data_IF_446398509101
#
_entry.id   IF_446398509101
#
_cell.length_a   1.000
_cell.length_b   1.000
_cell.length_c   1.000
_cell.angle_alpha   90.00
_cell.angle_beta   90.00
_cell.angle_gamma   90.00
#
_symmetry.space_group_name_H-M   'P 1'
#
loop_
_entity.id
_entity.type
_entity.pdbx_description
1 polymer ?
#
# COMPACT_ATOMS: atom_id res chain seq x y z
N UNK A 1 -20.37 5.34 0.29
CA UNK A 1 -19.21 6.12 -0.83
C UNK A 1 -18.20 5.71 -0.49
N UNK A 2 -17.93 6.31 0.46
CA UNK A 2 -15.79 5.99 1.21
C UNK A 2 -15.11 4.79 1.11
N UNK A 3 -15.91 3.64 0.66
CA UNK A 3 -14.88 2.34 0.93
C UNK A 3 -14.79 1.94 -0.13
N UNK A 4 -15.35 2.64 -0.97
CA UNK A 4 -14.72 2.42 -2.65
C UNK A 4 -13.19 3.41 -2.87
N UNK A 5 -13.53 4.38 -2.45
CA UNK A 5 -12.35 5.40 -2.53
C UNK A 5 -10.93 4.70 -1.78
N UNK A 6 -11.12 4.25 -0.50
CA UNK A 6 -10.02 3.76 -0.01
C UNK A 6 -9.28 2.68 -0.44
N UNK A 7 -10.17 1.47 -1.40
CA UNK A 7 -10.30 0.94 -1.90
C UNK A 7 -9.37 1.03 -3.46
N UNK A 8 -9.44 2.42 -3.45
CA UNK A 8 -8.77 2.70 -4.91
C UNK A 8 -7.20 3.03 -4.70
N UNK A 9 -7.29 3.88 -4.14
CA UNK A 9 -6.45 4.28 -2.58
C UNK A 9 -5.06 3.91 -2.35
N UNK A 10 -5.82 2.89 -1.66
CA UNK A 10 -4.86 1.09 -1.71
C UNK A 10 -4.53 0.62 -2.61
N UNK A 11 -5.56 0.70 -3.53
CA UNK A 11 -4.62 -0.13 -4.70
C UNK A 11 -3.50 0.76 -5.50
N UNK A 12 -3.74 2.73 -5.57
CA UNK A 12 -2.51 3.11 -6.22
C UNK A 12 -1.52 2.92 -5.30
N UNK A 13 -1.02 2.71 -4.14
CA UNK A 13 -0.13 2.75 -3.49
C UNK A 13 0.35 1.55 -3.53
N UNK A 14 -0.48 0.36 -3.53
CA UNK A 14 0.41 -1.08 -4.16
C UNK A 14 0.95 -1.02 -5.64
N UNK A 15 -0.33 -0.25 -6.46
CA UNK A 15 0.37 -0.20 -7.74
C UNK A 15 1.70 0.79 -8.11
N UNK A 16 2.12 1.48 -7.46
CA UNK A 16 3.24 2.24 -7.07
C UNK A 16 4.74 1.43 -6.89
N UNK A 17 4.57 0.81 -5.42
CA UNK A 17 4.84 -0.26 -5.00
C UNK A 17 5.94 -1.47 -6.21
N UNK A 18 4.62 -1.52 -6.95
CA UNK A 18 4.82 -2.48 -7.84
C UNK A 18 5.60 -2.14 -9.13
N UNK A 19 5.84 -1.04 -9.06
CA UNK A 19 6.63 0.00 -10.35
C UNK A 19 8.34 0.51 -9.58
N UNK A 20 8.22 0.69 -8.41
CA UNK A 20 9.60 0.65 -7.74
C UNK A 20 10.08 -0.47 -7.89
N UNK A 21 9.51 -1.62 -7.52
CA UNK A 21 10.53 -2.65 -7.39
C UNK A 21 10.54 -3.36 -9.20
N UNK A 22 9.71 -2.85 -9.83
CA UNK A 22 9.93 -3.60 -11.24
C UNK A 22 11.50 -2.32 -11.84
N UNK A 23 11.25 -0.91 -11.34
CA UNK A 23 12.82 -0.33 -11.35
C UNK A 23 13.71 -0.71 -10.99
N UNK A 24 13.53 -1.59 -9.68
CA UNK A 24 14.72 -1.81 -8.47
C UNK A 24 14.83 -3.02 -9.52
N UNK A 25 14.67 -3.81 -10.27
CA UNK A 25 14.89 -5.22 -10.55
C UNK A 25 15.70 -4.70 -11.86
N UNK A 26 16.11 -3.94 -12.56
CA UNK A 26 16.46 -3.30 -13.85
C UNK A 26 18.01 -2.81 -12.95
N UNK A 27 18.21 -1.80 -12.12
CA UNK A 27 19.11 -1.45 -11.31
C UNK A 27 20.44 -3.18 -11.33
N UNK A 28 21.53 -2.50 -11.06
CA UNK A 28 22.00 -3.41 -10.22
C UNK A 28 22.72 -2.93 -8.83
N UNK A 29 22.93 -4.26 -8.33
CA UNK A 29 22.99 -4.42 -6.66
C UNK A 29 23.53 -2.92 -6.92
N UNK A 30 23.13 -1.56 -5.69
CA UNK A 30 23.59 -0.51 -5.45
C UNK A 30 22.79 0.36 -4.53
N UNK A 31 23.30 1.51 -4.17
CA UNK A 31 22.59 2.36 -3.02
C UNK A 31 20.93 2.34 -3.32
N UNK A 32 20.83 3.40 -4.80
CA UNK A 32 20.23 3.10 -5.61
C UNK A 32 18.74 2.23 -5.45
N UNK A 33 19.27 1.03 -5.79
CA UNK A 33 18.19 -0.13 -5.96
C UNK A 33 17.64 -0.44 -4.20
N UNK A 34 18.52 0.28 -3.21
CA UNK A 34 17.87 -0.58 -2.36
C UNK A 34 16.96 0.49 -2.01
N UNK A 35 17.51 2.09 -2.23
CA UNK A 35 15.84 3.29 -2.11
C UNK A 35 15.13 3.07 -2.43
N UNK A 36 14.59 2.17 -3.70
CA UNK A 36 13.66 2.02 -4.53
C UNK A 36 13.00 0.70 -4.12
N UNK A 37 14.12 -0.18 -3.55
CA UNK A 37 13.22 -1.05 -2.45
C UNK A 37 12.56 -0.34 -0.97
N UNK A 38 13.12 0.13 -0.68
CA UNK A 38 12.67 0.87 0.43
C UNK A 38 11.46 1.66 0.20
N UNK A 39 11.36 2.58 -0.61
CA UNK A 39 9.95 3.18 -1.00
C UNK A 39 9.19 2.22 -1.43
N UNK A 40 9.29 0.88 -2.07
CA UNK A 40 8.37 0.21 -1.96
C UNK A 40 7.86 -0.72 -0.81
N UNK A 41 8.73 -0.72 0.15
CA UNK A 41 8.48 -1.37 1.05
C UNK A 41 7.39 0.01 1.60
N UNK A 42 7.88 0.89 2.27
CA UNK A 42 7.12 2.01 2.82
C UNK A 42 5.84 1.96 2.20
N UNK A 43 5.42 1.82 1.01
CA UNK A 43 4.29 2.09 0.13
C UNK A 43 3.22 1.16 0.31
N UNK A 44 3.48 -0.39 0.65
CA UNK A 44 3.35 -1.82 1.13
C UNK A 44 2.48 -1.55 2.49
N UNK A 45 3.53 -1.12 3.68
CA UNK A 45 3.13 -0.38 5.02
C UNK A 45 1.45 0.15 5.08
N UNK A 46 2.06 1.73 4.28
CA UNK A 46 0.99 2.46 4.05
C UNK A 46 -0.57 1.79 3.67
N UNK A 47 -0.40 1.20 2.42
CA UNK A 47 -1.54 0.49 1.92
C UNK A 47 -2.14 -0.30 2.84
N UNK A 48 -0.73 -1.21 3.72
CA UNK A 48 -1.41 -1.81 4.84
C UNK A 48 -2.32 -1.31 6.13
N UNK A 49 -1.82 -0.46 6.26
CA UNK A 49 -2.17 0.51 7.86
C UNK A 49 -3.79 1.18 7.15
N UNK A 50 -3.78 1.72 5.91
CA UNK A 50 -5.35 2.33 5.08
C UNK A 50 -6.35 0.98 5.04
N UNK A 51 -5.67 -0.14 4.72
CA UNK A 51 -6.63 -1.11 4.82
C UNK A 51 -7.31 -2.02 6.27
N UNK A 52 -6.44 -1.94 7.20
CA UNK A 52 -6.32 -1.84 8.60
C UNK A 52 -7.36 -1.18 9.07
N UNK A 53 -6.98 0.37 8.78
CA UNK A 53 -7.83 1.53 9.39
C UNK A 53 -9.44 1.28 8.67
N UNK A 54 -9.43 0.86 7.49
CA UNK A 54 -11.01 0.94 6.73
C UNK A 54 -11.61 -0.33 7.24
N UNK A 55 -11.08 -1.51 7.71
CA UNK A 55 -11.66 -2.99 8.19
C UNK A 55 -11.60 -2.27 9.82
N UNK A 56 -11.22 -1.80 10.36
CA UNK A 56 -11.78 -1.35 11.72
C UNK A 56 -12.33 -0.63 11.81
N UNK A 57 -13.06 0.23 10.80
CA UNK A 57 -13.93 1.08 10.47
C UNK A 57 -15.93 0.09 10.44
N UNK A 58 -15.40 -0.66 9.41
CA UNK A 58 -16.27 -1.44 8.87
C UNK A 58 -16.41 -2.40 10.33
N UNK A 59 -16.02 -3.10 10.90
CA UNK A 59 -16.19 -3.87 11.99
C UNK A 59 -17.07 -3.04 13.25
N UNK A 60 -16.78 -2.24 13.60
CA UNK A 60 -17.72 -0.76 14.66
C UNK A 60 -19.10 -0.77 13.88
N UNK A 61 -19.33 -1.04 12.35
CA UNK A 61 -20.54 -0.53 12.14
C UNK A 61 -21.62 -1.89 11.75
N UNK A 62 -21.40 -2.81 12.63
CA UNK A 62 -22.29 -3.67 12.75
C UNK A 62 -23.40 -3.50 14.11
N UNK A 63 -24.39 -3.21 13.97
CA UNK A 63 -25.09 -3.01 15.17
C UNK A 63 -25.38 -4.25 15.53
N UNK A 64 -24.99 -4.80 17.00
CA UNK A 64 -25.39 -5.59 17.78
C UNK A 64 -26.52 -5.71 17.65
N UNK A 65 -26.97 -6.95 17.19
CA UNK A 65 -28.20 -7.49 17.01
C UNK A 65 -28.72 -8.69 18.56
#
# INVERSE_FOLDING_TARGET
>A
MAHAQNSMETSAWLLQAKDFLHEARRLKPGPERNELRETAHVLREIAKLEAASSTARERDRRPAS
#
